data_IF_613639394674
#
_entry.id   IF_613639394674
#
_cell.length_a   1.000
_cell.length_b   1.000
_cell.length_c   1.000
_cell.angle_alpha   90.00
_cell.angle_beta   90.00
_cell.angle_gamma   90.00
#
_symmetry.space_group_name_H-M   'P 1'
#
loop_
_entity.id
_entity.type
_entity.pdbx_description
1 polymer ?
#
# COMPACT_ATOMS: atom_id res chain seq x y z
N UNK A 1 15.87 -42.49 -18.43
CA UNK A 1 14.15 -41.93 -17.49
C UNK A 1 14.74 -40.95 -16.86
N UNK A 2 16.23 -40.70 -16.34
CA UNK A 2 16.62 -39.19 -15.21
C UNK A 2 16.44 -37.83 -16.39
N UNK A 3 16.63 -37.81 -17.48
CA UNK A 3 16.45 -36.74 -18.56
C UNK A 3 15.25 -35.65 -18.36
N UNK A 4 13.87 -37.12 -18.38
CA UNK A 4 12.43 -36.70 -18.44
C UNK A 4 12.50 -35.89 -17.37
N UNK A 5 12.57 -36.73 -16.09
CA UNK A 5 12.37 -36.07 -14.66
C UNK A 5 12.96 -34.88 -14.25
N UNK A 6 14.20 -34.24 -14.69
CA UNK A 6 15.01 -33.64 -15.20
C UNK A 6 14.32 -32.23 -15.29
N UNK A 7 13.90 -32.60 -16.47
CA UNK A 7 13.02 -31.43 -17.45
C UNK A 7 11.31 -31.44 -16.39
N UNK A 8 11.14 -32.25 -16.20
CA UNK A 8 9.89 -32.51 -15.40
C UNK A 8 9.45 -31.12 -14.52
N UNK A 9 10.95 -31.72 -13.60
CA UNK A 9 10.71 -30.69 -12.21
C UNK A 9 11.42 -29.14 -12.74
N UNK A 10 12.20 -29.13 -13.79
CA UNK A 10 12.76 -28.02 -14.07
C UNK A 10 11.43 -26.96 -14.68
N UNK A 11 10.55 -27.46 -15.12
CA UNK A 11 9.26 -27.04 -16.05
C UNK A 11 8.10 -26.49 -14.27
N UNK A 12 8.55 -27.46 -13.36
CA UNK A 12 7.70 -26.84 -12.26
C UNK A 12 7.77 -26.11 -11.55
N UNK A 13 9.77 -25.97 -11.12
CA UNK A 13 10.54 -24.92 -10.77
C UNK A 13 9.88 -23.78 -11.37
N UNK A 14 9.90 -23.73 -12.59
CA UNK A 14 9.69 -22.28 -13.48
C UNK A 14 8.48 -21.87 -12.97
N UNK A 15 7.07 -22.46 -13.19
CA UNK A 15 6.01 -22.11 -12.88
C UNK A 15 5.64 -22.02 -11.59
N UNK A 16 6.47 -22.56 -10.59
CA UNK A 16 6.32 -21.85 -9.00
C UNK A 16 7.02 -20.45 -8.96
N UNK A 17 8.18 -20.14 -9.92
CA UNK A 17 8.66 -18.97 -9.76
C UNK A 17 7.94 -17.99 -10.69
N UNK A 18 7.36 -18.45 -11.62
CA UNK A 18 6.69 -17.10 -12.19
C UNK A 18 4.86 -16.99 -11.48
N UNK A 19 4.77 -17.75 -10.72
CA UNK A 19 3.67 -17.95 -9.64
C UNK A 19 3.97 -16.51 -8.74
N UNK A 20 5.08 -17.37 -7.97
CA UNK A 20 5.53 -16.74 -6.50
C UNK A 20 5.98 -14.90 -6.94
N UNK A 21 6.72 -14.49 -8.27
CA UNK A 21 6.87 -13.01 -8.22
C UNK A 21 5.84 -12.27 -8.01
N UNK A 22 4.94 -12.00 -8.80
CA UNK A 22 3.43 -11.75 -8.29
C UNK A 22 3.15 -11.46 -7.29
N UNK A 23 2.69 -12.49 -6.37
CA UNK A 23 2.52 -12.38 -5.14
C UNK A 23 3.51 -12.09 -4.01
N UNK A 24 4.83 -12.14 -4.59
CA UNK A 24 6.21 -11.11 -3.60
C UNK A 24 5.73 -9.95 -3.75
N UNK A 25 5.47 -9.44 -5.29
CA UNK A 25 5.41 -7.94 -5.31
C UNK A 25 4.26 -7.33 -4.92
N UNK A 26 3.08 -8.06 -4.85
CA UNK A 26 1.94 -7.57 -3.98
C UNK A 26 1.61 -7.43 -2.23
N UNK A 27 2.79 -8.52 -2.09
CA UNK A 27 2.81 -8.38 -0.40
C UNK A 27 3.83 -7.38 0.12
N UNK A 28 5.02 -7.28 -0.70
CA UNK A 28 5.52 -6.04 -0.33
C UNK A 28 5.68 -4.74 -1.28
N UNK A 29 4.55 -4.12 -1.88
CA UNK A 29 4.24 -3.47 -2.74
C UNK A 29 5.20 -2.02 -2.27
N UNK A 30 4.15 -1.49 -0.79
CA UNK A 30 4.84 -0.58 -0.02
C UNK A 30 6.50 -0.71 -0.12
N UNK A 31 7.23 -1.74 0.44
CA UNK A 31 8.72 -1.76 0.29
C UNK A 31 9.53 -1.34 -0.85
N UNK A 32 8.75 -1.94 -1.86
CA UNK A 32 9.33 -1.64 -3.34
C UNK A 32 9.16 0.05 -3.61
N UNK A 33 7.59 0.31 -3.31
CA UNK A 33 7.18 2.00 -3.55
C UNK A 33 8.52 2.67 -2.76
N UNK A 34 8.68 2.40 -1.98
CA UNK A 34 9.93 3.59 -0.96
C UNK A 34 10.95 3.12 -1.18
N UNK A 35 11.39 2.36 -1.87
CA UNK A 35 13.15 1.68 -2.13
C UNK A 35 13.55 1.93 -3.33
N UNK A 36 12.63 2.10 -4.27
CA UNK A 36 13.06 2.16 -5.47
C UNK A 36 13.37 3.84 -6.27
N UNK A 37 14.20 4.06 -6.57
CA UNK A 37 14.66 5.29 -7.17
C UNK A 37 13.92 6.15 -7.92
N UNK A 38 13.47 6.89 -7.51
CA UNK A 38 12.16 7.84 -7.75
C UNK A 38 12.28 9.23 -8.21
N UNK A 39 11.53 9.85 -9.16
CA UNK A 39 11.73 11.59 -8.92
C UNK A 39 11.67 12.20 -7.45
N UNK A 40 12.34 13.07 -7.45
CA UNK A 40 12.20 13.75 -6.03
C UNK A 40 10.42 14.26 -5.72
N UNK A 41 9.81 14.60 -6.58
CA UNK A 41 8.27 15.09 -6.70
C UNK A 41 7.42 13.83 -6.29
N UNK A 42 7.64 12.36 -6.38
CA UNK A 42 6.89 11.21 -7.16
C UNK A 42 6.67 10.78 -5.72
N UNK A 43 5.68 10.05 -5.66
CA UNK A 43 5.35 9.43 -4.16
C UNK A 43 4.44 8.23 -4.85
N UNK A 44 5.00 7.28 -5.44
CA UNK A 44 4.31 5.84 -5.90
C UNK A 44 3.78 5.32 -4.60
N UNK A 45 3.74 5.67 -3.36
CA UNK A 45 3.08 4.60 -1.76
C UNK A 45 1.34 5.39 -1.85
N UNK A 46 1.53 6.47 -2.73
CA UNK A 46 0.01 7.02 -2.75
C UNK A 46 -0.89 6.40 -3.98
N UNK A 47 -0.57 5.77 -4.61
CA UNK A 47 -1.42 5.02 -6.03
C UNK A 47 -1.35 3.84 -5.58
N UNK A 48 -0.70 3.41 -4.00
CA UNK A 48 -0.95 2.08 -3.26
C UNK A 48 -2.25 1.80 -2.51
N UNK A 49 -2.50 3.01 -1.79
CA UNK A 49 -3.84 3.32 -1.13
C UNK A 49 -5.28 2.71 -1.84
N UNK A 50 -4.96 3.21 -3.14
CA UNK A 50 -6.27 2.83 -3.71
C UNK A 50 -6.05 0.81 -4.38
N UNK A 51 -5.36 0.07 -4.01
CA UNK A 51 -4.81 -0.61 -4.27
C UNK A 51 -4.62 -1.78 -3.18
N UNK A 52 -3.71 -1.64 -2.30
CA UNK A 52 -3.26 -2.10 -1.23
C UNK A 52 -3.54 -2.26 0.13
N UNK A 53 -3.57 -3.19 0.76
CA UNK A 53 -3.30 -3.36 2.44
C UNK A 53 -2.42 -2.74 2.84
N UNK A 54 -2.56 -1.47 3.97
CA UNK A 54 -1.64 -0.85 4.25
C UNK A 54 -1.63 -1.59 6.04
N UNK A 55 -0.38 -1.77 6.32
CA UNK A 55 -0.03 -2.43 8.02
C UNK A 55 -0.06 -1.26 8.43
N UNK A 56 -0.92 -0.61 9.71
CA UNK A 56 -0.79 0.32 10.41
C UNK A 56 0.95 0.86 11.32
N UNK A 57 1.16 -0.48 11.35
CA UNK A 57 2.41 -0.99 11.32
C UNK A 57 3.46 0.08 10.79
N UNK A 58 3.45 -0.39 9.40
CA UNK A 58 4.25 0.96 8.65
C UNK A 58 4.14 2.25 8.73
N UNK A 59 3.16 3.04 9.59
CA UNK A 59 3.24 4.27 10.07
C UNK A 59 2.40 4.62 11.34
N UNK A 60 3.44 4.17 12.13
CA UNK A 60 2.93 4.44 13.26
C UNK A 60 2.43 5.33 14.31
N UNK A 61 2.77 6.58 13.96
CA UNK A 61 2.09 7.77 14.16
C UNK A 61 0.78 8.36 13.34
N UNK A 62 0.40 7.75 12.49
CA UNK A 62 -0.80 7.43 11.83
C UNK A 62 -1.85 6.80 12.09
N UNK A 63 -3.17 7.48 11.79
CA UNK A 63 -4.81 6.40 11.85
C UNK A 63 -4.34 5.65 10.46
N UNK A 64 -4.69 4.61 10.40
CA UNK A 64 -4.92 3.91 8.86
C UNK A 64 -6.23 2.89 9.25
N UNK A 65 -7.00 3.32 8.25
CA UNK A 65 -8.32 2.40 7.51
C UNK A 65 -8.18 2.27 6.60
N UNK A 66 -8.51 0.82 6.71
CA UNK A 66 -8.21 0.07 5.36
C UNK A 66 -9.87 -0.31 5.02
N UNK A 67 -10.31 -0.34 3.68
CA UNK A 67 -11.91 -0.46 3.48
C UNK A 67 -11.47 -1.68 2.41
N UNK A 68 -12.10 -2.98 2.65
CA UNK A 68 -12.31 -3.79 1.66
C UNK A 68 -12.79 -3.94 0.65
N UNK A 69 -12.70 -3.61 -0.60
CA UNK A 69 -13.37 -3.47 -2.10
C UNK A 69 -13.03 -4.51 -2.95
N UNK A 70 -13.79 -5.60 -2.68
CA UNK A 70 -13.60 -7.19 -3.33
C UNK A 70 -12.48 -7.71 -4.58
N UNK A 71 -11.50 -7.87 -3.39
CA UNK A 71 -10.43 -7.66 -4.31
C UNK A 71 -9.07 -6.65 -4.48
N UNK A 72 -9.74 -5.60 -3.56
CA UNK A 72 -9.06 -3.87 -3.54
C UNK A 72 -9.14 -3.46 -1.94
N UNK A 73 -8.27 -3.01 -1.76
CA UNK A 73 -8.50 -2.16 -0.63
C UNK A 73 -8.16 -0.28 -0.93
N UNK A 74 -9.08 0.60 -0.43
CA UNK A 74 -9.45 1.88 -0.43
C UNK A 74 -8.87 1.93 1.20
N UNK A 75 -7.43 2.69 1.18
CA UNK A 75 -7.09 3.27 2.63
C UNK A 75 -6.69 4.56 2.46
N UNK A 76 -7.41 4.87 3.84
CA UNK A 76 -7.26 6.21 4.01
C UNK A 76 -6.13 6.35 5.42
N UNK A 77 -5.26 7.63 5.39
CA UNK A 77 -4.36 7.69 6.32
C UNK A 77 -4.89 8.80 6.91
N UNK A 78 -4.38 9.19 8.19
CA UNK A 78 -5.04 10.29 8.98
C UNK A 78 -3.74 10.73 9.79
N UNK A 79 -3.55 11.81 10.07
CA UNK A 79 -2.64 12.29 11.37
C UNK A 79 -3.62 13.32 11.99
N UNK A 80 -3.89 13.66 13.43
CA UNK A 80 -4.46 14.67 14.27
C UNK A 80 -2.99 15.41 14.93
N UNK A 81 -3.38 16.49 15.28
CA UNK A 81 -2.75 17.55 15.64
C UNK A 81 -1.23 17.90 14.85
N UNK A 82 -1.05 18.15 13.63
CA UNK A 82 -0.29 17.92 13.18
C UNK A 82 0.50 19.39 13.37
N UNK A 83 -0.13 20.65 13.29
CA UNK A 83 -0.10 22.16 13.34
C UNK A 83 -0.36 22.73 14.85
N UNK A 84 -1.34 21.84 14.96
CA UNK A 84 -2.18 22.82 16.43
C UNK A 84 -3.17 21.58 17.39
N UNK A 85 -3.64 21.92 18.07
CA UNK A 85 -4.27 20.86 19.02
C UNK A 85 -5.90 20.32 18.21
N UNK A 86 -6.05 20.64 17.12
CA UNK A 86 -7.13 20.48 16.46
C UNK A 86 -7.30 20.35 15.42
N UNK A 87 -5.83 20.15 14.63
CA UNK A 87 -5.96 20.21 13.27
C UNK A 87 -5.80 18.70 12.91
N UNK A 88 -6.19 18.17 11.60
CA UNK A 88 -5.88 16.92 10.78
C UNK A 88 -5.50 17.34 9.67
N UNK A 89 -4.78 16.79 9.12
CA UNK A 89 -4.11 16.05 7.98
C UNK A 89 -4.81 14.79 7.23
N UNK A 90 -5.66 14.31 6.25
CA UNK A 90 -5.79 13.14 5.48
C UNK A 90 -5.30 12.91 4.66
N UNK A 91 -5.05 11.76 3.80
CA UNK A 91 -4.84 11.00 2.80
C UNK A 91 -5.77 10.11 2.55
N UNK A 92 -6.25 10.31 1.21
CA UNK A 92 -7.61 8.86 0.40
C UNK A 92 -6.79 8.61 -0.37
N UNK A 93 -6.81 7.77 -1.27
CA UNK A 93 -6.24 7.57 -2.50
C UNK A 93 -5.28 8.60 -2.64
N UNK A 94 -5.63 9.19 -4.09
CA UNK A 94 -4.87 10.54 -4.82
C UNK A 94 -5.07 11.66 -4.28
N UNK A 95 -5.93 12.24 -2.83
CA UNK A 95 -6.81 13.27 -2.65
C UNK A 95 -6.49 13.74 -1.07
N UNK A 96 -5.51 14.76 -0.58
CA UNK A 96 -5.32 15.39 0.40
C UNK A 96 -6.06 16.08 0.70
N UNK A 97 -6.34 16.14 2.44
CA UNK A 97 -7.42 17.00 2.83
C UNK A 97 -6.43 17.46 3.95
N UNK A 98 -6.91 19.04 4.36
CA UNK A 98 -6.11 19.40 5.71
C UNK A 98 -7.23 20.31 6.29
N UNK A 99 -7.37 19.52 7.34
CA UNK A 99 -8.67 21.02 8.35
C UNK A 99 -7.75 21.43 9.13
N UNK A 100 -8.47 22.74 9.79
CA UNK A 100 -7.78 23.14 11.08
C UNK A 100 -9.20 23.16 12.27
N UNK A 101 -10.09 22.30 12.15
CA UNK A 101 -10.71 21.51 12.90
C UNK A 101 -11.49 20.53 12.77
N UNK A 102 -10.98 19.77 13.50
CA UNK A 102 -11.25 17.64 13.37
C UNK A 102 -12.89 17.58 13.59
N UNK A 103 -13.86 18.67 14.21
CA UNK A 103 -15.18 18.19 13.70
C UNK A 103 -15.81 18.92 12.52
N UNK A 104 -15.31 19.55 11.78
CA UNK A 104 -15.63 20.14 10.07
C UNK A 104 -15.80 19.03 9.49
N UNK A 105 -15.18 17.67 9.78
CA UNK A 105 -15.90 16.28 8.50
C UNK A 105 -16.81 15.74 8.77
N UNK A 106 -17.78 16.10 9.99
CA UNK A 106 -18.80 14.62 9.90
C UNK A 106 -20.33 15.62 9.72
N UNK A 107 -19.92 16.19 8.57
CA UNK A 107 -21.35 16.92 8.02
C UNK A 107 -21.07 16.89 6.23
N UNK A 108 -21.10 15.73 5.28
CA UNK A 108 -21.98 15.69 4.43
C UNK A 108 -21.83 14.43 3.40
#
# INVERSE_FOLDING_TARGET
>A
MEKKALWITLIVLSILFIIQIPFNFHNNAYYYATHTQEKKDHYPFITLLDSNYLPASYVPSYNVENDDKRGSYIVSISKRQVRTKKDIVELNGANIYYSKDYNDEAGN
#
